data_IF_180684208015
#
_entry.id   IF_180684208015
#
_cell.length_a   1.000
_cell.length_b   1.000
_cell.length_c   1.000
_cell.angle_alpha   90.00
_cell.angle_beta   90.00
_cell.angle_gamma   90.00
#
_symmetry.space_group_name_H-M   'P 1'
#
loop_
_entity.id
_entity.type
_entity.pdbx_description
1 polymer ?
#
# COMPACT_ATOMS: atom_id res chain seq x y z
N UNK A 1 -10.65 -25.84 0.40
CA UNK A 1 -9.81 -24.83 0.82
C UNK A 1 -10.53 -24.03 1.58
N UNK A 2 -10.12 -23.57 2.50
CA UNK A 2 -10.71 -22.12 3.60
C UNK A 2 -10.73 -21.09 2.40
N UNK A 3 -11.68 -20.32 1.71
CA UNK A 3 -11.63 -19.21 0.87
C UNK A 3 -11.43 -18.04 1.94
N UNK A 4 -10.08 -17.52 1.61
CA UNK A 4 -9.81 -16.15 1.86
C UNK A 4 -11.36 -15.11 1.37
N UNK A 5 -12.25 -14.87 2.57
CA UNK A 5 -13.27 -14.29 1.94
C UNK A 5 -12.67 -13.07 2.77
N UNK A 6 -12.40 -11.99 1.98
CA UNK A 6 -12.61 -10.14 1.82
C UNK A 6 -13.78 -9.58 1.65
N UNK A 7 -14.44 -8.82 2.53
CA UNK A 7 -15.91 -8.23 2.20
C UNK A 7 -15.58 -7.12 0.84
N UNK A 8 -16.65 -7.15 -0.39
CA UNK A 8 -16.05 -6.69 -1.63
C UNK A 8 -15.85 -5.37 -1.06
N UNK A 9 -16.65 -4.52 -0.18
CA UNK A 9 -15.96 -2.91 0.06
C UNK A 9 -14.36 -2.80 0.39
N UNK A 10 -14.02 -3.73 1.21
CA UNK A 10 -12.64 -3.90 0.97
C UNK A 10 -11.26 -3.90 0.17
N UNK A 11 -12.01 -5.29 -0.51
CA UNK A 11 -11.34 -5.26 -1.37
C UNK A 11 -11.20 -3.97 -2.36
N UNK A 12 -11.80 -3.57 -3.48
CA UNK A 12 -12.38 -2.35 -3.61
C UNK A 12 -10.95 -1.16 -3.23
N UNK A 13 -11.06 -0.77 -1.86
CA UNK A 13 -10.34 0.08 -0.88
C UNK A 13 -8.79 -0.63 -1.33
N UNK A 14 -8.49 -2.00 -0.98
CA UNK A 14 -7.29 -2.30 -1.11
C UNK A 14 -6.64 -2.23 -2.27
N UNK A 15 -7.37 -2.95 -3.47
CA UNK A 15 -7.01 -3.21 -5.01
C UNK A 15 -6.76 -1.48 -5.15
N UNK A 16 -7.32 -0.61 -5.03
CA UNK A 16 -7.18 0.81 -5.08
C UNK A 16 -5.81 1.58 -4.25
N UNK A 17 -5.42 1.15 -3.29
CA UNK A 17 -4.42 1.39 -2.40
C UNK A 17 -3.00 0.71 -2.91
N UNK A 18 -2.95 -0.68 -3.64
CA UNK A 18 -2.27 -1.70 -4.54
C UNK A 18 -1.80 -0.55 -5.77
N UNK A 19 -2.86 -0.35 -6.20
CA UNK A 19 -2.72 -0.09 -7.61
C UNK A 19 -1.69 1.57 -7.80
N UNK A 20 -2.46 2.71 -6.47
CA UNK A 20 -2.10 3.78 -6.10
C UNK A 20 -0.52 4.12 -5.45
N UNK A 21 -0.03 3.28 -4.69
CA UNK A 21 1.05 3.32 -3.88
C UNK A 21 2.34 3.20 -4.96
N UNK A 22 2.58 2.63 -6.07
CA UNK A 22 4.10 2.40 -7.13
C UNK A 22 3.74 4.10 -7.75
N UNK A 23 2.36 4.18 -8.20
CA UNK A 23 2.02 5.82 -8.89
C UNK A 23 2.23 6.90 -8.71
N UNK A 24 2.02 7.04 -7.16
CA UNK A 24 2.03 7.84 -6.36
C UNK A 24 3.94 8.34 -5.77
N UNK A 25 4.23 6.69 -5.23
CA UNK A 25 5.84 7.05 -5.35
C UNK A 25 6.28 7.30 -6.56
N UNK A 26 6.46 7.25 -7.90
CA UNK A 26 6.39 7.56 -9.16
C UNK A 26 6.59 9.13 -9.59
N UNK A 27 5.40 9.92 -9.07
CA UNK A 27 5.09 11.01 -9.08
C UNK A 27 5.75 12.18 -7.81
N UNK A 28 6.05 11.45 -6.74
CA UNK A 28 6.38 12.30 -5.55
C UNK A 28 7.80 12.22 -5.28
N UNK A 29 8.47 10.74 -5.17
CA UNK A 29 9.86 10.99 -5.02
C UNK A 29 10.63 11.12 -5.89
N UNK A 30 12.19 11.43 -5.08
CA UNK A 30 13.36 11.73 -5.98
C UNK A 30 13.72 10.37 -6.77
N UNK A 31 14.34 10.29 -7.46
CA UNK A 31 15.48 9.61 -8.28
C UNK A 31 16.45 8.70 -6.91
N UNK A 32 16.61 9.49 -5.83
CA UNK A 32 17.09 9.44 -4.06
C UNK A 32 17.04 8.08 -4.15
N UNK A 33 15.24 7.52 -4.11
CA UNK A 33 14.64 6.66 -2.98
C UNK A 33 14.24 5.57 -4.21
N UNK A 34 13.78 4.40 -3.81
CA UNK A 34 13.89 3.25 -4.39
C UNK A 34 12.42 2.78 -4.03
N UNK A 35 11.88 1.72 -4.53
CA UNK A 35 10.47 1.46 -4.36
C UNK A 35 10.79 -0.28 -4.41
N UNK A 36 10.98 -1.02 -3.10
CA UNK A 36 11.08 -2.55 -2.72
C UNK A 36 9.69 -2.93 -2.96
N UNK A 37 8.96 -3.84 -3.90
CA UNK A 37 8.02 -4.66 -3.27
C UNK A 37 8.19 -6.37 -2.91
N UNK A 38 7.54 -6.43 -1.68
CA UNK A 38 8.17 -7.44 -1.13
C UNK A 38 6.57 -8.63 -1.36
N UNK A 39 6.52 -9.51 -1.91
CA UNK A 39 5.18 -10.15 -2.59
C UNK A 39 4.54 -11.04 -0.92
N UNK A 40 3.42 -10.92 -1.06
CA UNK A 40 2.81 -11.94 0.44
C UNK A 40 3.32 -13.33 0.23
N UNK A 41 3.81 -13.48 1.74
CA UNK A 41 4.41 -14.63 2.16
C UNK A 41 3.25 -16.00 1.89
N UNK A 42 3.61 -17.17 0.86
CA UNK A 42 3.07 -17.91 1.03
C UNK A 42 3.06 -19.15 2.13
N UNK A 43 2.31 -19.22 2.77
CA UNK A 43 2.22 -20.21 4.03
C UNK A 43 1.46 -21.53 3.54
N UNK A 44 2.13 -22.40 4.31
CA UNK A 44 1.88 -24.36 3.98
C UNK A 44 0.43 -24.23 4.48
N UNK A 45 -0.24 -23.85 5.50
CA UNK A 45 -1.62 -23.91 5.98
C UNK A 45 -2.21 -22.50 6.00
N UNK A 46 -2.85 -21.87 5.21
CA UNK A 46 -3.35 -20.22 5.24
C UNK A 46 -4.09 -20.39 6.18
N UNK A 47 -4.65 -19.75 7.47
CA UNK A 47 -5.24 -19.11 7.85
C UNK A 47 -6.64 -18.61 7.46
N UNK A 48 -7.95 -18.56 7.51
CA UNK A 48 -8.83 -17.51 7.36
C UNK A 48 -8.52 -16.29 7.40
N UNK A 49 -8.56 -15.40 6.25
CA UNK A 49 -8.71 -13.77 6.71
C UNK A 49 -8.56 -12.99 5.37
N UNK A 50 -8.35 -11.84 5.46
CA UNK A 50 -8.30 -10.86 3.70
C UNK A 50 -6.88 -11.21 3.06
N UNK A 51 -7.42 -11.10 1.56
CA UNK A 51 -6.54 -11.35 0.49
C UNK A 51 -5.31 -10.95 0.98
N UNK A 52 -4.21 -11.62 0.66
CA UNK A 52 -3.01 -11.80 0.99
C UNK A 52 -2.52 -10.32 0.02
N UNK A 53 -1.62 -9.44 0.30
CA UNK A 53 -1.35 -8.32 -0.10
C UNK A 53 0.02 -7.72 -0.12
N UNK A 54 0.75 -7.59 -1.39
CA UNK A 54 2.02 -7.35 -1.15
C UNK A 54 2.75 -6.04 0.01
N UNK A 55 3.54 -6.01 0.42
CA UNK A 55 4.39 -4.65 1.10
C UNK A 55 5.50 -3.86 0.48
N UNK A 56 4.92 -2.57 0.33
CA UNK A 56 5.83 -1.82 -0.52
C UNK A 56 7.09 -1.64 0.57
N UNK A 57 7.96 -1.21 0.10
CA UNK A 57 9.19 -0.38 0.83
C UNK A 57 9.65 0.32 0.06
N UNK A 58 10.04 1.04 0.73
CA UNK A 58 11.06 2.77 0.31
C UNK A 58 12.43 2.54 0.62
N UNK A 59 13.17 3.03 0.42
CA UNK A 59 14.42 2.74 0.15
C UNK A 59 15.03 4.39 0.25
N UNK A 60 16.42 4.42 0.72
CA UNK A 60 17.06 5.87 0.35
C UNK A 60 18.31 5.12 -0.54
N UNK A 61 19.00 6.12 -1.31
CA UNK A 61 20.19 5.77 -1.92
C UNK A 61 20.86 4.78 -0.82
N UNK A 62 21.04 5.19 0.19
CA UNK A 62 22.14 3.92 0.95
C UNK A 62 21.14 2.79 0.97
N UNK A 63 20.32 2.54 0.70
CA UNK A 63 19.34 1.07 1.17
C UNK A 63 18.90 0.92 2.28
N UNK A 64 18.77 2.16 3.10
CA UNK A 64 18.14 2.01 4.49
C UNK A 64 16.68 2.11 4.10
N UNK A 65 15.70 1.36 4.70
CA UNK A 65 14.16 1.94 4.96
C UNK A 65 13.79 2.88 5.89
N UNK A 66 13.12 3.67 4.56
CA UNK A 66 12.41 4.92 4.85
C UNK A 66 10.82 5.11 4.89
N UNK A 67 10.38 4.05 4.76
CA UNK A 67 8.97 4.32 5.06
C UNK A 67 8.50 2.88 4.63
N UNK A 68 7.20 2.12 5.02
CA UNK A 68 6.62 1.41 3.99
C UNK A 68 5.16 1.73 3.65
N UNK A 69 4.24 0.89 2.57
CA UNK A 69 2.70 0.82 2.48
C UNK A 69 2.12 -0.63 2.08
N UNK A 70 1.33 -0.89 3.15
CA UNK A 70 0.66 -1.93 3.14
C UNK A 70 -0.80 -1.57 2.44
N UNK A 71 -1.31 -2.38 1.17
CA UNK A 71 -2.60 -2.01 0.51
C UNK A 71 -4.05 -2.52 1.88
N UNK A 72 -3.43 -2.61 3.22
CA UNK A 72 -4.55 -3.31 3.77
C UNK A 72 -5.02 -1.77 4.78
N UNK A 73 -4.36 -0.96 4.19
CA UNK A 73 -4.20 0.42 5.15
C UNK A 73 -2.73 1.04 6.79
N UNK A 74 -2.36 -0.30 6.38
CA UNK A 74 -1.05 -0.01 7.26
C UNK A 74 0.20 0.45 6.57
N UNK A 75 1.07 1.76 7.49
CA UNK A 75 1.84 2.41 6.58
C UNK A 75 3.02 3.32 8.01
N UNK A 76 4.23 3.44 7.66
CA UNK A 76 4.71 3.58 8.79
C UNK A 76 6.15 4.34 8.10
N UNK A 77 6.40 5.95 8.54
CA UNK A 77 7.85 6.44 7.80
C UNK A 77 8.69 6.51 9.47
N UNK A 78 9.50 5.81 8.82
CA UNK A 78 10.55 5.87 9.90
C UNK A 78 11.98 6.66 10.08
N UNK A 79 12.11 7.57 8.82
CA UNK A 79 13.13 8.79 8.56
C UNK A 79 12.09 9.75 8.85
N UNK A 80 12.93 10.89 9.53
CA UNK A 80 12.00 12.25 9.48
C UNK A 80 11.84 12.99 8.01
N UNK A 81 13.18 13.04 7.50
CA UNK A 81 13.56 13.64 6.24
C UNK A 81 12.30 12.93 4.67
N UNK A 82 11.96 12.00 5.09
CA UNK A 82 11.10 11.65 3.99
C UNK A 82 9.92 11.61 4.52
N UNK A 83 9.46 12.39 5.88
CA UNK A 83 8.07 12.38 6.46
C UNK A 83 6.88 13.38 5.63
N UNK A 84 7.78 14.41 4.49
CA UNK A 84 6.65 15.07 3.91
C UNK A 84 6.37 14.46 2.48
N UNK A 85 7.18 13.53 2.00
CA UNK A 85 6.25 12.79 1.22
C UNK A 85 5.74 11.63 1.40
N UNK A 86 6.15 11.19 2.61
CA UNK A 86 5.39 10.17 2.86
C UNK A 86 3.58 10.50 3.53
N UNK A 87 3.71 11.90 4.04
CA UNK A 87 1.97 12.44 3.95
C UNK A 87 1.17 12.75 3.41
N UNK A 88 1.90 13.51 2.02
CA UNK A 88 1.50 12.97 0.80
C UNK A 88 1.08 12.14 -0.15
N UNK A 89 2.03 10.92 -0.16
CA UNK A 89 1.66 9.95 -0.28
C UNK A 89 0.90 8.97 0.16
N UNK A 90 0.62 9.19 1.35
CA UNK A 90 -0.36 8.24 2.41
C UNK A 90 -1.87 9.26 1.82
N UNK A 91 -1.91 10.62 1.77
CA UNK A 91 -3.23 11.07 1.36
C UNK A 91 -3.87 11.17 0.27
N UNK A 92 -3.10 10.71 -1.00
CA UNK A 92 -3.07 10.62 -2.07
C UNK A 92 -3.58 9.12 -2.51
N UNK A 93 -3.02 7.86 -1.61
CA UNK A 93 -3.66 6.99 -1.81
C UNK A 93 -4.69 6.58 -0.59
N UNK A 94 -4.98 7.16 0.36
CA UNK A 94 -6.46 7.14 0.94
C UNK A 94 -7.41 7.71 0.14
N UNK A 95 -6.99 8.77 -0.82
CA UNK A 95 -8.29 9.31 -1.53
C UNK A 95 -8.88 8.82 -2.64
N UNK A 96 -7.67 7.77 -3.23
CA UNK A 96 -7.49 6.71 -4.18
C UNK A 96 -8.66 5.82 -3.38
N UNK A 97 -8.36 5.10 -2.85
CA UNK A 97 -8.79 4.06 -1.89
C UNK A 97 -10.55 4.36 -1.53
N UNK A 98 -10.73 5.68 -0.93
CA UNK A 98 -12.25 6.32 -0.70
C UNK A 98 -13.22 6.55 -2.26
N UNK A 99 -12.42 7.20 -3.50
CA UNK A 99 -13.09 7.68 -4.55
C UNK A 99 -13.71 5.85 -5.08
N UNK A 100 -12.63 5.03 -4.92
CA UNK A 100 -12.92 3.72 -5.43
C UNK A 100 -14.61 2.67 -4.43
N UNK A 101 -14.54 3.50 -3.42
CA UNK A 101 -15.37 3.31 -2.59
C UNK A 101 -16.52 3.38 -2.69
N UNK A 102 -16.29 4.62 -2.98
CA UNK A 102 -17.67 5.33 -3.29
C UNK A 102 -18.06 5.16 -5.04
N UNK A 103 -17.43 4.85 -5.47
CA UNK A 103 -17.44 4.73 -7.25
C UNK A 103 -18.53 3.19 -6.69
N UNK A 104 -17.79 2.22 -6.08
CA UNK A 104 -18.60 0.80 -5.70
C UNK A 104 -19.92 1.49 -4.87
N UNK A 105 -19.85 1.94 -4.79
CA UNK A 105 -21.24 2.45 -3.63
C UNK A 105 -22.22 2.94 -4.76
N UNK A 106 -22.10 3.67 -5.77
CA UNK A 106 -22.53 4.43 -6.97
C UNK A 106 -22.93 5.72 -6.41
N UNK A 107 -22.16 6.07 -5.78
CA UNK A 107 -22.23 7.75 -5.79
C UNK A 107 -21.51 8.25 -6.54
#
# INVERSE_FOLDING_TARGET
MMDMVEPPRLRVQFDARENQIPIVFEKHCSEDYKLEVIPPKKEKDPKPGPIRRPTFRILNASGELVAFFNPHGAAECYKEEFKPFFDRMKQEIEKAAKEALEEFLGH
#
